data_IF_808028592056
#
_entry.id   IF_808028592056
#
_cell.length_a   1.000
_cell.length_b   1.000
_cell.length_c   1.000
_cell.angle_alpha   90.00
_cell.angle_beta   90.00
_cell.angle_gamma   90.00
#
_symmetry.space_group_name_H-M   'P 1'
#
loop_
_entity.id
_entity.type
_entity.pdbx_description
1 polymer ?
#
# COMPACT_ATOMS: atom_id res chain seq x y z
N UNK A 1 -28.32 -16.43 37.29
CA UNK A 1 -27.54 -15.43 36.84
C UNK A 1 -28.18 -14.25 36.16
N UNK A 2 -28.51 -12.91 36.54
CA UNK A 2 -29.11 -11.98 35.59
C UNK A 2 -28.09 -11.43 35.01
N UNK A 3 -28.33 -10.80 33.67
CA UNK A 3 -27.71 -10.41 32.88
C UNK A 3 -27.48 -8.88 33.27
N UNK A 4 -26.92 -8.24 34.05
CA UNK A 4 -27.23 -6.77 34.40
C UNK A 4 -27.22 -6.11 32.94
N UNK A 5 -27.91 -5.05 32.43
CA UNK A 5 -28.56 -4.04 31.41
C UNK A 5 -27.90 -2.84 31.28
N UNK A 6 -26.66 -2.92 32.03
CA UNK A 6 -25.14 -1.80 32.16
C UNK A 6 -23.92 -1.97 31.35
N UNK A 7 -23.84 -3.07 29.83
CA UNK A 7 -23.24 -3.27 29.89
C UNK A 7 -22.35 -2.65 28.84
N UNK A 8 -23.21 -1.98 27.75
CA UNK A 8 -22.47 -1.05 26.50
C UNK A 8 -21.90 0.03 27.42
N UNK A 9 -22.46 0.87 27.91
CA UNK A 9 -21.76 1.87 28.60
C UNK A 9 -20.11 1.35 29.76
N UNK A 10 -19.94 0.03 30.54
CA UNK A 10 -19.22 -0.25 31.24
C UNK A 10 -18.01 -1.05 30.24
N UNK A 11 -18.38 -1.77 29.14
CA UNK A 11 -17.67 -2.39 27.22
C UNK A 11 -16.84 -1.32 26.90
N UNK A 12 -17.48 -0.35 26.77
CA UNK A 12 -17.19 1.16 25.79
C UNK A 12 -16.02 1.60 26.87
N UNK A 13 -16.38 1.94 28.00
CA UNK A 13 -15.49 2.38 29.27
C UNK A 13 -14.16 1.54 29.33
N UNK A 14 -14.11 0.44 29.16
CA UNK A 14 -13.03 -0.63 29.27
C UNK A 14 -11.95 -0.87 28.30
N UNK A 15 -13.07 -0.26 27.13
CA UNK A 15 -12.08 -0.44 25.69
C UNK A 15 -11.25 0.76 25.48
N UNK A 16 -11.86 1.63 25.92
CA UNK A 16 -11.29 3.07 25.57
C UNK A 16 -10.22 2.97 26.69
N UNK A 17 -10.25 2.32 28.19
CA UNK A 17 -9.46 2.38 28.98
C UNK A 17 -7.78 1.10 28.60
N UNK A 18 -8.14 0.48 27.84
CA UNK A 18 -7.52 -0.45 26.71
C UNK A 18 -6.01 0.29 25.90
N UNK A 19 -6.84 0.94 25.06
CA UNK A 19 -6.31 1.74 24.08
C UNK A 19 -5.69 3.38 24.52
N UNK A 20 -6.04 3.24 25.72
CA UNK A 20 -5.44 4.79 26.38
C UNK A 20 -4.12 4.61 26.39
N UNK A 21 -4.33 3.22 27.31
CA UNK A 21 -3.17 2.66 28.25
C UNK A 21 -2.16 2.17 27.13
N UNK A 22 -2.51 1.61 26.01
CA UNK A 22 -1.14 1.27 24.86
C UNK A 22 -0.96 2.50 24.24
N UNK A 23 -1.75 3.52 23.85
CA UNK A 23 -1.29 5.00 23.26
C UNK A 23 -0.07 4.94 24.35
N UNK A 24 -0.40 5.18 26.15
CA UNK A 24 0.75 6.17 26.97
C UNK A 24 1.99 4.94 27.17
N UNK A 25 1.80 3.82 26.47
CA UNK A 25 2.82 2.77 26.50
C UNK A 25 3.49 3.21 25.26
N UNK A 26 3.00 3.61 24.83
CA UNK A 26 3.34 3.51 23.01
C UNK A 26 4.57 4.73 23.03
N UNK A 27 4.01 6.20 23.88
CA UNK A 27 4.33 7.50 24.10
C UNK A 27 5.77 7.01 24.88
N UNK A 28 5.74 6.26 26.39
CA UNK A 28 7.41 5.99 26.96
C UNK A 28 7.96 5.68 26.09
N UNK A 29 7.67 4.37 24.84
CA UNK A 29 8.51 3.74 24.45
C UNK A 29 9.42 4.41 23.58
N UNK A 30 8.41 5.28 22.81
CA UNK A 30 9.09 6.62 21.66
C UNK A 30 10.13 7.16 22.25
N UNK A 31 9.69 7.67 23.62
CA UNK A 31 10.99 8.78 24.42
C UNK A 31 12.36 7.95 24.82
N UNK A 32 12.01 7.04 25.32
CA UNK A 32 12.60 5.53 25.71
C UNK A 32 13.50 5.46 24.52
N UNK A 33 13.17 5.38 23.20
CA UNK A 33 14.12 4.97 22.21
C UNK A 33 15.50 5.40 22.11
N UNK A 34 16.41 4.34 21.77
CA UNK A 34 17.83 5.43 22.10
C UNK A 34 18.51 5.70 20.76
N UNK A 35 18.50 6.71 20.17
CA UNK A 35 19.78 7.00 18.80
C UNK A 35 20.55 6.20 18.57
N UNK A 36 21.61 6.02 19.42
CA UNK A 36 22.74 5.08 18.93
C UNK A 36 22.33 3.74 18.75
N UNK A 37 21.86 3.15 19.61
CA UNK A 37 20.80 1.64 19.61
C UNK A 37 20.33 1.40 18.84
N UNK A 38 19.43 2.11 18.58
CA UNK A 38 18.38 1.98 17.10
C UNK A 38 19.03 2.17 15.95
N UNK A 39 20.04 3.43 15.71
CA UNK A 39 21.02 3.35 14.49
C UNK A 39 21.95 2.27 14.01
N UNK A 40 22.75 1.18 15.46
CA UNK A 40 23.57 0.26 14.89
C UNK A 40 22.39 -1.04 15.13
N UNK A 41 21.12 -0.57 15.57
CA UNK A 41 20.34 -2.29 15.03
C UNK A 41 20.23 -1.67 13.44
N UNK A 42 19.75 -0.58 12.51
CA UNK A 42 19.58 -0.27 11.25
C UNK A 42 21.11 -0.94 10.61
N UNK A 43 21.96 -0.55 11.00
CA UNK A 43 23.14 -0.79 10.66
C UNK A 43 23.59 -2.89 10.25
N UNK A 44 23.15 -2.98 11.06
CA UNK A 44 23.32 -4.63 11.37
C UNK A 44 21.93 -5.18 10.19
N UNK A 45 21.19 -4.50 10.43
CA UNK A 45 20.08 -5.27 9.41
C UNK A 45 20.25 -4.65 7.92
N UNK A 46 21.06 -2.97 8.13
CA UNK A 46 21.44 -2.63 6.54
C UNK A 46 22.66 -3.60 5.63
N UNK A 47 23.62 -4.39 7.12
CA UNK A 47 24.96 -4.66 6.44
C UNK A 47 24.35 -6.41 6.19
N UNK A 48 22.91 -7.13 5.96
CA UNK A 48 22.92 -8.23 5.66
C UNK A 48 22.92 -8.93 4.19
N UNK A 49 23.47 -9.74 4.39
CA UNK A 49 23.79 -10.20 2.71
C UNK A 49 22.73 -10.36 1.88
N UNK A 50 21.41 -11.15 2.67
CA UNK A 50 20.49 -12.05 1.89
C UNK A 50 19.03 -11.29 2.65
N UNK A 51 19.11 -11.70 3.82
CA UNK A 51 17.45 -11.50 4.43
C UNK A 51 18.12 -11.13 5.76
N UNK A 52 16.70 -10.72 6.46
CA UNK A 52 16.37 -11.01 8.30
C UNK A 52 15.68 -11.62 8.50
N UNK A 53 16.19 -12.28 9.09
CA UNK A 53 15.69 -13.66 10.38
C UNK A 53 14.83 -13.36 11.19
N UNK A 54 13.15 -13.15 11.33
CA UNK A 54 13.04 -12.53 12.37
C UNK A 54 12.59 -13.59 13.06
N UNK A 55 12.82 -14.21 14.59
CA UNK A 55 12.02 -14.80 15.33
C UNK A 55 11.56 -14.93 16.98
N UNK A 56 10.56 -15.45 16.98
CA UNK A 56 9.85 -15.47 18.67
C UNK A 56 8.89 -16.31 18.99
N UNK A 57 8.23 -16.55 20.08
CA UNK A 57 7.05 -17.61 20.42
C UNK A 57 6.29 -16.72 21.01
N UNK A 58 4.81 -17.41 20.55
CA UNK A 58 3.41 -17.07 21.18
C UNK A 58 3.26 -15.77 20.55
N UNK A 59 3.06 -14.36 21.24
CA UNK A 59 2.31 -13.44 20.90
C UNK A 59 3.73 -12.75 20.19
N UNK A 60 4.80 -12.64 20.76
CA UNK A 60 5.93 -12.19 20.03
C UNK A 60 6.64 -13.23 18.65
N UNK A 61 6.19 -14.46 18.67
CA UNK A 61 6.28 -14.81 17.25
C UNK A 61 5.10 -14.30 15.96
N UNK A 62 3.85 -13.82 16.46
CA UNK A 62 2.64 -12.66 15.68
C UNK A 62 3.54 -12.04 15.10
N UNK A 63 3.50 -10.82 16.10
CA UNK A 63 4.62 -9.76 15.91
C UNK A 63 5.85 -9.73 15.20
N UNK A 64 6.10 -10.53 15.05
CA UNK A 64 7.70 -11.16 14.50
C UNK A 64 7.28 -11.70 12.80
N UNK A 65 6.17 -12.31 12.67
CA UNK A 65 5.60 -12.43 11.33
C UNK A 65 4.85 -10.83 10.46
N UNK A 66 4.31 -10.17 11.57
CA UNK A 66 4.05 -9.19 10.92
C UNK A 66 5.42 -8.05 10.65
N UNK A 67 6.42 -8.49 11.55
CA UNK A 67 7.44 -7.53 11.39
C UNK A 67 8.00 -7.89 9.83
N UNK A 68 7.86 -9.20 9.96
CA UNK A 68 8.67 -9.79 8.59
C UNK A 68 7.87 -9.64 7.77
N UNK A 69 6.87 -9.60 7.39
CA UNK A 69 5.87 -9.35 6.71
C UNK A 69 6.14 -7.61 5.90
N UNK A 70 6.08 -6.63 7.25
CA UNK A 70 6.31 -5.13 6.86
C UNK A 70 7.53 -5.29 6.34
N UNK A 71 8.97 -5.78 6.35
CA UNK A 71 9.96 -5.60 5.58
C UNK A 71 10.22 -5.71 4.25
N UNK A 72 9.42 -7.22 4.52
CA UNK A 72 9.06 -7.65 2.50
C UNK A 72 8.67 -6.72 2.15
N UNK A 73 7.37 -6.04 2.56
CA UNK A 73 6.96 -4.99 1.65
C UNK A 73 7.40 -3.75 1.12
N UNK A 74 8.46 -3.43 2.32
CA UNK A 74 9.13 -2.34 1.98
C UNK A 74 10.71 -1.78 1.71
N UNK A 75 10.70 -3.36 1.26
CA UNK A 75 11.93 -3.71 0.39
C UNK A 75 13.51 -4.04 0.94
N UNK A 76 12.67 -4.69 2.16
CA UNK A 76 13.94 -5.62 3.49
C UNK A 76 13.24 -6.88 3.06
N UNK A 77 14.27 -7.95 2.41
CA UNK A 77 13.66 -9.12 2.45
C UNK A 77 13.68 -9.63 3.97
N UNK A 78 12.69 -10.43 4.39
CA UNK A 78 12.91 -11.05 5.67
C UNK A 78 12.18 -12.34 5.86
N UNK A 79 12.10 -13.61 6.50
CA UNK A 79 12.10 -14.16 7.10
C UNK A 79 11.29 -14.57 8.28
N UNK A 80 10.09 -15.14 8.62
CA UNK A 80 10.14 -15.33 9.78
C UNK A 80 10.05 -17.10 9.93
N UNK A 81 11.17 -17.40 11.39
CA UNK A 81 11.87 -18.41 11.92
C UNK A 81 11.19 -18.55 12.74
N UNK A 82 9.99 -19.89 13.50
CA UNK A 82 9.50 -20.33 14.34
C UNK A 82 11.19 -20.78 15.09
N UNK A 83 11.50 -20.74 16.50
CA UNK A 83 11.99 -21.16 17.19
C UNK A 83 12.33 -22.51 17.47
N UNK A 84 11.00 -23.09 17.58
CA UNK A 84 11.04 -24.67 18.15
C UNK A 84 11.18 -25.56 16.55
N UNK A 85 10.45 -25.12 15.74
CA UNK A 85 10.68 -25.56 13.91
C UNK A 85 12.15 -25.42 14.10
N UNK A 86 12.53 -24.39 14.16
CA UNK A 86 14.33 -24.34 13.63
C UNK A 86 15.37 -25.26 14.10
N UNK A 87 15.16 -25.90 15.64
CA UNK A 87 15.72 -27.19 15.99
C UNK A 87 15.37 -28.46 15.37
N UNK A 88 14.36 -28.53 14.33
CA UNK A 88 14.09 -29.62 13.37
C UNK A 88 14.57 -29.45 11.77
N UNK A 89 15.24 -28.43 11.61
CA UNK A 89 15.50 -28.85 10.06
C UNK A 89 15.01 -27.53 9.46
N UNK A 90 14.12 -26.28 10.48
CA UNK A 90 13.81 -25.22 9.35
C UNK A 90 14.85 -24.07 9.87
N UNK A 91 15.99 -24.19 10.13
CA UNK A 91 17.34 -23.15 10.50
C UNK A 91 17.88 -23.28 8.86
N UNK A 92 17.62 -23.94 8.17
CA UNK A 92 17.97 -24.19 6.83
C UNK A 92 17.94 -22.62 6.08
N UNK A 93 16.67 -21.87 6.72
CA UNK A 93 16.57 -20.63 6.02
C UNK A 93 17.16 -19.46 6.40
N UNK A 94 18.23 -19.86 7.32
CA UNK A 94 19.22 -19.15 8.12
C UNK A 94 20.61 -18.89 7.37
N UNK A 95 21.11 -18.23 6.38
CA UNK A 95 22.77 -18.49 6.03
C UNK A 95 23.45 -17.17 6.41
N UNK A 96 24.73 -17.57 6.14
CA UNK A 96 25.76 -16.89 6.39
C UNK A 96 25.65 -15.42 5.85
N UNK A 97 25.45 -14.54 6.50
CA UNK A 97 25.63 -13.02 6.59
C UNK A 97 24.08 -12.34 6.61
N UNK A 98 23.29 -13.58 6.89
CA UNK A 98 21.73 -13.37 7.03
C UNK A 98 22.18 -12.40 8.95
N UNK A 99 20.95 -11.35 9.10
CA UNK A 99 20.93 -11.02 10.28
C UNK A 99 19.50 -11.44 11.40
N UNK A 100 20.12 -11.90 11.98
CA UNK A 100 18.52 -11.89 13.04
C UNK A 100 17.78 -10.82 14.24
N UNK A 101 16.64 -10.90 13.81
CA UNK A 101 15.75 -10.20 15.20
C UNK A 101 15.09 -11.14 16.01
N UNK A 102 15.43 -11.18 17.56
CA UNK A 102 14.89 -11.83 18.43
C UNK A 102 13.70 -11.35 18.98
N UNK A 103 12.76 -11.64 18.82
CA UNK A 103 11.77 -10.73 19.70
C UNK A 103 11.03 -11.45 20.91
N UNK A 104 11.40 -10.95 22.25
CA UNK A 104 10.91 -11.67 23.33
C UNK A 104 11.06 -10.72 24.46
N UNK A 105 9.36 -10.65 25.14
CA UNK A 105 9.00 -10.07 26.14
C UNK A 105 9.46 -10.26 27.65
N UNK A 106 10.09 -11.91 28.29
CA UNK A 106 10.74 -12.01 29.28
C UNK A 106 12.02 -11.43 29.34
N UNK A 107 12.78 -11.87 27.70
CA UNK A 107 14.10 -11.74 27.40
C UNK A 107 14.75 -12.98 28.31
N UNK A 108 14.38 -14.29 28.55
CA UNK A 108 14.09 -15.77 28.68
C UNK A 108 14.04 -16.49 28.40
N UNK A 109 13.40 -16.83 27.13
CA UNK A 109 12.40 -17.53 26.41
C UNK A 109 13.50 -18.67 26.25
N UNK A 110 13.36 -20.00 26.89
CA UNK A 110 14.37 -21.28 26.59
C UNK A 110 14.79 -21.45 24.75
N UNK A 111 13.83 -21.43 24.46
CA UNK A 111 13.84 -22.03 22.57
C UNK A 111 14.98 -20.50 22.27
N UNK A 112 15.24 -19.25 22.21
CA UNK A 112 15.65 -18.33 21.95
C UNK A 112 17.12 -18.50 22.64
N UNK A 113 17.14 -19.03 23.81
CA UNK A 113 18.38 -19.38 24.43
C UNK A 113 19.45 -20.18 24.13
N UNK A 114 18.42 -21.30 23.50
CA UNK A 114 18.96 -22.34 22.95
C UNK A 114 19.13 -22.19 21.69
N UNK A 115 18.57 -21.70 20.75
CA UNK A 115 19.23 -21.21 19.49
C UNK A 115 20.61 -20.05 19.28
N UNK A 116 20.32 -19.36 20.15
CA UNK A 116 21.27 -18.04 19.95
C UNK A 116 22.69 -18.61 19.77
N UNK A 117 23.74 -19.77 20.63
CA UNK A 117 24.58 -19.72 20.35
C UNK A 117 24.67 -20.97 18.93
N UNK A 118 23.63 -21.28 18.88
CA UNK A 118 23.89 -22.10 17.02
C UNK A 118 23.60 -21.35 16.04
N UNK A 119 22.82 -19.99 15.98
CA UNK A 119 23.48 -18.76 15.08
C UNK A 119 24.56 -18.01 15.25
N UNK A 120 25.16 -18.32 16.52
CA UNK A 120 26.23 -17.39 16.33
C UNK A 120 27.59 -18.22 15.80
N UNK A 121 27.26 -19.57 15.66
CA UNK A 121 28.35 -20.59 15.32
C UNK A 121 28.12 -20.23 13.59
N UNK A 122 26.74 -19.53 13.05
CA UNK A 122 26.41 -19.28 11.71
C UNK A 122 27.20 -17.76 11.29
N UNK A 123 27.91 -17.59 12.37
CA UNK A 123 28.56 -16.13 12.31
C UNK A 123 26.97 -14.96 12.08
N UNK A 124 25.67 -15.43 12.38
CA UNK A 124 24.68 -14.25 12.65
C UNK A 124 25.13 -13.05 13.68
N UNK A 125 25.09 -11.73 12.85
CA UNK A 125 24.69 -10.93 13.68
C UNK A 125 23.02 -10.42 14.45
N UNK A 126 22.92 -10.40 16.00
CA UNK A 126 21.42 -10.68 16.34
C UNK A 126 20.86 -9.19 16.92
N UNK A 127 20.03 -8.73 16.57
CA UNK A 127 19.52 -7.59 17.23
C UNK A 127 18.40 -8.47 18.68
N UNK A 128 18.26 -7.92 19.36
CA UNK A 128 17.23 -8.11 20.23
C UNK A 128 16.14 -7.36 20.34
N UNK A 129 14.62 -7.27 20.18
CA UNK A 129 13.56 -6.22 20.54
C UNK A 129 13.17 -7.08 22.34
N UNK A 130 13.85 -6.45 23.26
CA UNK A 130 13.12 -7.45 24.45
C UNK A 130 12.42 -6.57 25.38
N UNK A 131 11.46 -6.72 26.35
CA UNK A 131 10.67 -6.33 26.93
C UNK A 131 11.33 -5.97 28.15
N UNK A 132 12.77 -7.18 28.64
CA UNK A 132 13.04 -7.13 29.62
C UNK A 132 14.78 -6.36 28.65
N UNK A 133 15.38 -5.40 28.74
CA UNK A 133 17.11 -5.41 28.44
C UNK A 133 18.34 -6.24 29.24
N UNK A 134 17.71 -5.98 30.37
CA UNK A 134 18.13 -6.68 31.71
C UNK A 134 18.00 -8.67 31.97
N UNK A 135 18.47 -9.02 30.85
CA UNK A 135 18.07 -10.50 30.96
C UNK A 135 19.05 -11.26 29.83
N UNK A 136 19.24 -12.50 30.27
CA UNK A 136 19.39 -13.73 29.56
C UNK A 136 19.88 -13.50 28.02
N UNK A 137 19.11 -12.96 27.50
CA UNK A 137 18.92 -12.78 25.83
C UNK A 137 19.82 -10.96 26.04
N UNK A 138 19.47 -10.37 26.82
CA UNK A 138 20.29 -8.80 26.51
C UNK A 138 21.45 -9.10 26.79
N UNK A 139 22.06 -9.97 27.43
CA UNK A 139 23.47 -10.06 27.43
C UNK A 139 24.23 -10.65 26.40
N UNK A 140 23.03 -11.29 25.70
CA UNK A 140 23.85 -12.34 24.22
C UNK A 140 23.82 -11.71 22.88
N UNK A 141 22.72 -10.95 22.70
CA UNK A 141 22.49 -9.88 21.46
C UNK A 141 23.53 -8.81 21.35
N UNK A 142 23.96 -8.39 20.15
CA UNK A 142 24.99 -7.78 19.52
C UNK A 142 24.59 -6.15 19.70
N UNK A 143 23.03 -5.94 19.70
CA UNK A 143 21.96 -4.79 19.94
C UNK A 143 20.91 -4.93 20.67
N UNK A 144 20.65 -4.75 21.66
CA UNK A 144 19.47 -4.76 22.20
C UNK A 144 18.23 -3.48 22.31
N UNK A 145 17.07 -3.54 21.75
CA UNK A 145 16.67 -2.28 21.68
C UNK A 145 15.39 -2.66 22.56
N UNK A 146 14.71 -1.35 23.07
CA UNK A 146 14.11 -1.43 24.66
C UNK A 146 12.64 -1.61 24.34
N UNK A 147 11.96 -2.54 24.62
CA UNK A 147 10.64 -2.78 24.20
C UNK A 147 9.65 -3.06 25.55
N UNK A 148 10.78 -2.38 26.80
CA UNK A 148 9.91 -2.69 28.17
C UNK A 148 8.23 -2.12 27.82
N UNK A 149 7.66 -2.55 29.11
CA UNK A 149 6.26 -1.44 29.54
C UNK A 149 6.28 -1.58 31.08
N UNK A 150 5.03 -0.77 31.72
CA UNK A 150 5.09 -0.87 33.00
C UNK A 150 4.21 -2.11 33.55
N UNK A 151 3.38 -1.67 32.38
CA UNK A 151 1.97 -2.83 33.10
C UNK A 151 1.52 -3.36 31.48
N UNK A 152 0.65 -4.31 31.24
CA UNK A 152 -0.11 -4.76 29.92
C UNK A 152 -1.27 -3.60 30.43
N UNK A 153 -1.89 -3.53 29.27
CA UNK A 153 -3.65 -2.98 29.89
C UNK A 153 -4.75 -3.85 29.98
N UNK A 154 -4.65 -5.39 29.52
CA UNK A 154 -5.74 -5.48 30.26
C UNK A 154 -5.96 -5.48 31.97
N UNK A 155 -7.25 -5.90 32.51
CA UNK A 155 -7.65 -5.74 33.97
C UNK A 155 -6.97 -6.32 34.69
N UNK A 156 -6.28 -7.59 34.46
CA UNK A 156 -5.71 -8.51 35.52
C UNK A 156 -4.09 -7.76 34.85
N UNK A 157 -3.62 -7.48 33.85
CA UNK A 157 -2.39 -6.94 33.48
C UNK A 157 -1.11 -7.85 33.21
N UNK A 158 -1.78 -9.11 32.92
CA UNK A 158 -1.17 -10.38 32.14
C UNK A 158 -1.52 -10.62 30.93
N UNK A 159 -2.55 -10.11 30.41
CA UNK A 159 -2.54 -10.19 28.50
C UNK A 159 -2.01 -9.67 27.83
N UNK A 160 -0.58 -9.69 26.92
CA UNK A 160 -0.08 -9.41 26.12
C UNK A 160 -0.76 -8.21 25.09
N UNK A 161 -1.37 -6.65 25.42
CA UNK A 161 -1.47 -5.59 25.03
C UNK A 161 -0.73 -5.16 25.41
N UNK A 162 -0.12 -3.91 25.69
CA UNK A 162 0.48 -2.91 25.85
C UNK A 162 2.22 -3.26 25.34
N UNK A 163 2.95 -4.10 25.56
CA UNK A 163 3.64 -5.24 25.11
C UNK A 163 3.80 -5.52 23.67
N UNK A 164 2.70 -5.87 22.90
CA UNK A 164 2.15 -6.25 21.96
C UNK A 164 2.59 -5.28 21.20
N UNK A 165 1.72 -4.33 21.01
CA UNK A 165 2.06 -2.71 20.43
C UNK A 165 3.31 -2.46 20.67
N UNK A 166 3.32 -2.23 21.82
CA UNK A 166 4.84 -1.10 21.46
C UNK A 166 5.99 -2.01 20.55
N UNK A 167 6.34 -3.38 21.02
CA UNK A 167 7.01 -4.88 20.07
C UNK A 167 6.31 -3.78 18.27
N UNK A 168 5.02 -3.95 17.96
CA UNK A 168 5.05 -4.21 16.96
C UNK A 168 5.29 -2.41 16.19
N UNK A 169 5.07 -2.04 17.09
CA UNK A 169 5.32 -0.06 16.68
C UNK A 169 7.02 0.17 16.60
N UNK A 170 7.87 -0.40 17.18
CA UNK A 170 9.28 -0.62 17.03
C UNK A 170 9.74 -1.27 15.63
N UNK A 171 9.70 -2.15 15.39
CA UNK A 171 9.21 -3.02 14.00
C UNK A 171 9.05 -2.06 12.85
N UNK A 172 7.89 -1.65 13.26
CA UNK A 172 7.35 -0.52 12.06
C UNK A 172 8.64 0.48 11.79
N UNK A 173 8.88 1.44 13.30
CA UNK A 173 9.78 2.07 12.97
C UNK A 173 11.53 1.80 12.17
N UNK A 174 11.60 0.31 12.61
CA UNK A 174 12.99 -0.63 12.45
C UNK A 174 12.68 0.10 10.32
N UNK A 175 11.65 -1.13 10.20
CA UNK A 175 10.80 -0.89 8.98
C UNK A 175 11.05 0.40 7.76
N UNK A 176 10.09 1.73 8.61
CA UNK A 176 10.00 2.73 7.60
C UNK A 176 11.71 3.42 7.69
N UNK A 177 12.57 3.68 8.91
CA UNK A 177 13.44 3.93 8.99
C UNK A 177 14.53 3.19 8.14
N UNK A 178 14.14 1.84 7.65
CA UNK A 178 15.70 1.11 6.51
C UNK A 178 15.00 1.76 5.36
N UNK A 179 13.76 1.74 4.88
CA UNK A 179 13.03 2.75 3.34
C UNK A 179 13.54 4.21 3.50
N UNK A 180 14.06 4.39 4.45
CA UNK A 180 14.39 6.14 4.15
C UNK A 180 15.77 5.86 4.10
N UNK A 181 16.73 5.13 4.66
CA UNK A 181 18.28 4.50 4.39
C UNK A 181 18.01 4.45 2.87
N UNK A 182 17.63 3.46 2.17
CA UNK A 182 17.34 2.93 1.41
C UNK A 182 17.18 3.31 0.09
N UNK A 183 16.43 4.82 0.64
CA UNK A 183 15.79 6.18 -0.75
C UNK A 183 14.94 4.93 -0.94
N UNK A 184 14.02 4.00 -0.57
CA UNK A 184 12.95 3.42 -1.13
C UNK A 184 11.47 4.18 -1.66
N UNK A 185 11.32 4.02 -2.81
CA UNK A 185 10.25 4.48 -3.54
C UNK A 185 9.06 4.16 -3.65
N UNK A 186 8.17 4.94 -4.31
CA UNK A 186 6.73 4.38 -4.27
C UNK A 186 6.65 3.35 -5.67
N UNK A 187 7.52 3.97 -6.45
CA UNK A 187 7.52 2.67 -7.45
C UNK A 187 7.94 1.33 -6.85
N UNK A 188 8.83 0.89 -6.15
CA UNK A 188 9.54 0.36 -5.66
C UNK A 188 8.62 -1.07 -4.26
N UNK A 189 7.65 0.12 -4.01
CA UNK A 189 6.35 -0.60 -2.91
C UNK A 189 5.46 -0.83 -4.00
N UNK A 190 5.15 -0.56 -5.29
CA UNK A 190 4.03 -0.86 -6.00
C UNK A 190 4.46 -1.93 -6.67
N UNK A 191 5.81 -2.46 -6.82
CA UNK A 191 6.33 -3.97 -7.77
C UNK A 191 6.10 -4.91 -6.62
N UNK A 192 5.84 -4.73 -5.12
CA UNK A 192 5.99 -5.33 -4.21
C UNK A 192 4.45 -5.42 -3.65
N UNK A 193 3.57 -4.98 -4.48
CA UNK A 193 2.09 -4.80 -4.02
C UNK A 193 1.32 -4.60 -6.10
N UNK A 194 1.72 -5.71 -6.40
CA UNK A 194 1.14 -5.17 -7.79
C UNK A 194 -0.59 -5.48 -8.18
N UNK A 195 -0.95 -6.04 -7.12
CA UNK A 195 -2.61 -6.35 -7.09
C UNK A 195 -3.40 -4.78 -6.02
N UNK A 196 -2.69 -4.04 -5.55
CA UNK A 196 -2.66 -3.16 -4.98
C UNK A 196 -3.15 -1.82 -6.25
N UNK A 197 -4.04 -0.71 -6.05
CA UNK A 197 -3.79 0.33 -6.87
C UNK A 197 -2.83 1.04 -7.84
N UNK A 198 -2.29 1.01 -6.61
CA UNK A 198 -0.60 2.18 -6.80
C UNK A 198 0.13 0.89 -7.46
N UNK A 199 0.34 -0.75 -7.43
CA UNK A 199 0.52 -1.47 -8.06
C UNK A 199 0.50 -1.58 -9.84
N UNK A 200 -0.92 -1.65 -10.11
CA UNK A 200 -1.91 -1.54 -11.30
C UNK A 200 -1.48 -0.10 -12.26
N UNK A 201 -1.56 1.10 -11.23
CA UNK A 201 -0.79 2.13 -11.96
C UNK A 201 0.20 2.05 -12.49
N UNK A 202 1.37 1.52 -12.40
CA UNK A 202 2.31 1.55 -12.67
C UNK A 202 3.04 0.34 -14.01
N UNK A 203 1.79 -0.61 -13.26
CA UNK A 203 2.36 -1.86 -14.40
C UNK A 203 1.05 -1.81 -15.96
N UNK A 204 0.11 -1.87 -15.65
CA UNK A 204 -0.93 -1.66 -16.81
C UNK A 204 -0.57 -0.31 -17.13
N UNK A 205 -1.02 -0.38 -18.56
CA UNK A 205 -0.90 0.59 -19.64
C UNK A 205 -2.43 0.93 -20.34
N UNK A 206 -2.46 2.32 -20.58
CA UNK A 206 -3.74 2.24 -21.21
C UNK A 206 -4.31 1.60 -22.34
N UNK A 207 -3.09 0.93 -23.03
CA UNK A 207 -4.31 -0.11 -23.71
C UNK A 207 -4.77 -1.19 -23.12
N UNK A 208 -4.16 -1.79 -21.65
CA UNK A 208 -4.50 -2.59 -21.46
C UNK A 208 -6.24 -2.88 -20.83
N UNK A 209 -6.72 -1.57 -20.41
CA UNK A 209 -7.74 -1.02 -20.35
C UNK A 209 -8.93 -0.02 -20.91
N UNK A 210 -8.50 0.39 -21.60
CA UNK A 210 -9.38 0.92 -23.11
C UNK A 210 -10.97 0.48 -23.68
N UNK A 211 -11.59 1.27 -24.28
CA UNK A 211 -12.47 0.57 -25.13
C UNK A 211 -12.25 0.89 -26.13
N UNK A 212 -12.50 -0.50 -26.83
CA UNK A 212 -11.87 0.03 -28.42
C UNK A 212 -12.97 0.32 -29.03
N UNK A 213 -12.55 0.75 -30.47
CA UNK A 213 -13.36 1.50 -31.34
C UNK A 213 -14.96 1.55 -31.49
N UNK A 214 -15.01 -0.37 -31.34
CA UNK A 214 -16.51 -1.13 -32.13
C UNK A 214 -17.25 -0.91 -30.69
N UNK A 215 -16.76 -0.50 -29.43
CA UNK A 215 -17.65 -0.11 -28.12
C UNK A 215 -17.81 1.27 -27.38
N UNK A 216 -17.22 2.31 -28.69
CA UNK A 216 -17.37 3.84 -28.02
C UNK A 216 -18.11 4.06 -29.28
N UNK A 217 -18.92 5.36 -28.79
CA UNK A 217 -19.91 6.12 -29.50
C UNK A 217 -19.16 6.80 -30.17
N UNK A 218 -19.52 6.75 -31.78
CA UNK A 218 -18.70 7.32 -33.41
C UNK A 218 -19.37 8.27 -33.50
N UNK A 219 -19.45 9.54 -34.32
CA UNK A 219 -20.07 10.41 -35.50
C UNK A 219 -19.33 10.93 -36.05
N UNK A 220 -20.06 11.12 -37.04
CA UNK A 220 -19.50 12.09 -38.12
C UNK A 220 -20.05 13.52 -38.15
N UNK A 221 -19.23 14.56 -37.76
CA UNK A 221 -18.92 15.76 -37.76
C UNK A 221 -20.28 16.67 -38.42
N UNK A 222 -21.01 15.67 -39.46
CA UNK A 222 -22.27 16.42 -39.66
C UNK A 222 -23.84 15.73 -38.83
N UNK A 223 -23.49 15.18 -38.29
CA UNK A 223 -24.51 14.34 -37.48
C UNK A 223 -24.71 15.27 -36.70
N UNK A 224 -26.31 14.74 -36.17
CA UNK A 224 -27.12 15.70 -35.33
C UNK A 224 -27.03 15.46 -34.30
N UNK A 225 -27.25 16.29 -32.81
CA UNK A 225 -27.13 16.00 -31.67
C UNK A 225 -27.98 14.73 -31.12
N UNK A 226 -29.12 14.62 -32.19
CA UNK A 226 -30.30 13.63 -31.34
C UNK A 226 -29.58 12.49 -31.62
N UNK A 227 -28.91 12.36 -32.65
CA UNK A 227 -28.23 11.11 -33.32
C UNK A 227 -26.87 10.71 -32.43
N UNK A 228 -26.32 11.65 -31.86
CA UNK A 228 -24.95 11.89 -31.32
C UNK A 228 -25.67 11.20 -29.93
N UNK A 229 -27.00 11.61 -29.54
CA UNK A 229 -27.01 10.99 -27.97
C UNK A 229 -27.57 9.61 -28.08
N UNK A 230 -28.24 9.21 -28.96
CA UNK A 230 -28.49 7.98 -29.81
C UNK A 230 -27.33 7.21 -29.78
N UNK A 231 -26.39 7.48 -30.06
CA UNK A 231 -24.90 6.58 -30.16
C UNK A 231 -24.32 6.64 -28.68
N UNK A 232 -24.48 7.48 -27.93
CA UNK A 232 -23.84 7.65 -26.61
C UNK A 232 -24.91 6.40 -25.43
N UNK A 233 -25.95 6.74 -25.97
CA UNK A 233 -26.74 5.54 -24.94
C UNK A 233 -26.65 4.05 -25.44
N UNK A 234 -26.04 4.00 -26.98
CA UNK A 234 -25.95 2.71 -26.85
C UNK A 234 -24.14 2.34 -26.29
N UNK A 235 -23.54 3.13 -26.13
CA UNK A 235 -22.20 3.02 -25.49
C UNK A 235 -21.66 3.85 -24.53
N UNK A 236 -22.70 3.54 -23.09
CA UNK A 236 -22.57 4.54 -22.06
C UNK A 236 -21.45 5.04 -21.55
N UNK A 237 -20.88 5.80 -22.05
CA UNK A 237 -19.32 5.85 -21.95
C UNK A 237 -18.94 7.30 -21.40
N UNK A 238 -20.28 8.23 -21.68
CA UNK A 238 -20.05 9.41 -21.31
C UNK A 238 -19.74 10.40 -22.43
N UNK A 239 -19.53 9.70 -23.59
CA UNK A 239 -19.01 10.42 -24.31
C UNK A 239 -18.84 10.05 -25.67
N UNK A 240 -19.19 10.89 -26.72
CA UNK A 240 -19.33 10.45 -28.68
C UNK A 240 -17.46 11.21 -28.76
N UNK A 241 -17.20 10.45 -29.59
CA UNK A 241 -16.22 10.45 -30.77
C UNK A 241 -16.40 10.98 -31.83
N UNK A 242 -16.02 12.28 -32.18
CA UNK A 242 -16.09 12.84 -33.54
C UNK A 242 -15.48 12.34 -34.59
N UNK A 243 -15.66 11.85 -35.60
CA UNK A 243 -14.59 11.25 -36.26
C UNK A 243 -14.58 11.60 -37.78
N UNK A 244 -13.74 11.49 -38.54
CA UNK A 244 -13.82 11.55 -39.91
C UNK A 244 -12.41 10.45 -40.20
N UNK A 245 -13.34 9.85 -40.89
CA UNK A 245 -12.58 7.65 -40.98
C UNK A 245 -12.12 7.88 -40.13
N UNK A 246 -10.61 7.10 -39.72
CA UNK A 246 -9.97 6.95 -38.66
C UNK A 246 -9.52 8.13 -37.64
N UNK A 247 -9.80 9.00 -38.21
CA UNK A 247 -9.17 10.44 -37.20
C UNK A 247 -10.24 10.75 -36.51
N UNK A 248 -9.54 11.10 -35.17
CA UNK A 248 -10.56 11.64 -34.13
C UNK A 248 -10.35 13.56 -34.66
N UNK A 249 -11.66 14.30 -34.60
CA UNK A 249 -11.73 15.31 -34.92
C UNK A 249 -12.04 16.09 -33.70
N UNK A 250 -13.11 15.61 -32.77
CA UNK A 250 -13.13 16.39 -31.92
C UNK A 250 -14.45 14.98 -31.02
N UNK A 251 -14.42 15.48 -29.85
CA UNK A 251 -15.16 14.95 -28.63
C UNK A 251 -16.48 15.51 -28.01
N UNK A 252 -17.44 15.00 -27.51
CA UNK A 252 -18.67 15.32 -26.98
C UNK A 252 -18.83 14.62 -25.82
N UNK A 253 -19.31 15.21 -24.60
CA UNK A 253 -19.32 14.86 -23.24
C UNK A 253 -20.80 15.11 -23.12
N UNK A 254 -21.12 14.42 -21.78
CA UNK A 254 -22.67 14.55 -21.25
C UNK A 254 -22.46 16.20 -20.68
N UNK A 255 -21.21 16.49 -20.32
CA UNK A 255 -21.16 17.82 -19.49
C UNK A 255 -20.93 19.04 -20.81
N UNK A 256 -20.70 18.52 -22.03
CA UNK A 256 -21.14 19.36 -23.76
C UNK A 256 -22.74 19.56 -23.46
N UNK A 257 -23.11 18.31 -23.76
CA UNK A 257 -24.84 17.88 -24.17
C UNK A 257 -25.42 19.26 -23.26
N UNK A 258 -25.31 19.05 -21.74
CA UNK A 258 -26.09 19.98 -21.01
C UNK A 258 -25.73 21.42 -20.50
N UNK A 259 -24.41 21.20 -21.02
CA UNK A 259 -23.73 23.09 -21.12
C UNK A 259 -24.83 23.24 -22.28
N UNK A 260 -24.63 22.80 -23.30
CA UNK A 260 -25.37 23.26 -25.24
C UNK A 260 -26.71 23.52 -24.51
N UNK A 261 -27.13 22.46 -23.92
CA UNK A 261 -28.80 22.53 -23.84
C UNK A 261 -29.18 23.86 -22.73
N UNK A 262 -28.56 24.22 -21.69
CA UNK A 262 -28.72 25.81 -21.57
C UNK A 262 -28.92 26.92 -22.05
N UNK A 263 -28.55 26.91 -23.08
CA UNK A 263 -28.20 28.25 -24.00
C UNK A 263 -28.67 27.65 -25.22
N UNK A 264 -29.43 26.58 -25.74
CA UNK A 264 -30.10 26.54 -26.76
C UNK A 264 -30.95 25.61 -26.65
N UNK A 265 -32.01 25.37 -26.49
CA UNK A 265 -33.88 24.86 -26.19
C UNK A 265 -33.88 23.77 -27.49
N UNK A 266 -33.58 23.81 -28.75
CA UNK A 266 -33.40 23.85 -30.06
C UNK A 266 -32.38 22.44 -30.08
N UNK A 267 -30.97 22.00 -29.01
CA UNK A 267 -30.07 21.81 -29.40
C UNK A 267 -29.91 20.49 -30.35
N UNK A 268 -31.17 19.73 -30.15
CA UNK A 268 -31.38 18.02 -30.23
C UNK A 268 -30.90 18.02 -32.27
N UNK A 269 -31.58 19.78 -33.07
CA UNK A 269 -31.37 19.82 -34.39
C UNK A 269 -29.89 20.49 -34.65
N UNK A 270 -29.16 20.27 -33.93
CA UNK A 270 -27.68 21.07 -34.16
C UNK A 270 -26.71 19.88 -35.26
N UNK A 271 -26.03 20.43 -35.52
CA UNK A 271 -24.81 19.48 -35.77
C UNK A 271 -23.88 19.10 -34.69
N UNK A 272 -23.47 18.30 -34.66
CA UNK A 272 -22.38 17.62 -33.29
C UNK A 272 -21.09 18.41 -33.54
N UNK A 273 -20.88 18.99 -34.48
CA UNK A 273 -19.78 20.27 -35.08
C UNK A 273 -19.55 21.59 -34.31
N UNK A 274 -21.27 21.85 -34.07
CA UNK A 274 -21.14 23.13 -33.55
C UNK A 274 -21.12 23.27 -31.94
N UNK A 275 -21.07 21.84 -31.39
CA UNK A 275 -21.03 21.87 -29.56
C UNK A 275 -19.66 20.91 -29.20
N UNK A 276 -19.23 20.51 -30.35
CA UNK A 276 -17.55 19.69 -30.06
C UNK A 276 -16.51 20.33 -29.48
N UNK A 277 -15.83 19.85 -28.79
CA UNK A 277 -14.29 20.71 -28.42
C UNK A 277 -13.25 19.69 -29.71
N UNK A 278 -12.63 20.43 -30.14
CA UNK A 278 -12.21 20.69 -31.44
C UNK A 278 -10.73 20.01 -31.53
N UNK A 279 -10.38 20.27 -30.45
CA UNK A 279 -8.83 20.10 -29.82
C UNK A 279 -9.00 19.32 -28.69
N UNK A 280 -9.41 17.47 -28.36
CA UNK A 280 -9.71 17.25 -27.37
C UNK A 280 -8.10 16.96 -26.82
N UNK A 281 -7.94 16.78 -25.23
CA UNK A 281 -6.55 16.28 -25.14
C UNK A 281 -7.00 14.38 -25.31
N UNK A 282 -5.49 14.06 -25.74
CA UNK A 282 -5.67 12.72 -25.86
C UNK A 282 -4.58 12.27 -25.45
N UNK A 283 -4.36 11.02 -25.13
CA UNK A 283 -3.00 10.05 -24.56
C UNK A 283 -2.60 8.98 -25.55
N UNK A 284 -1.31 8.40 -25.24
CA UNK A 284 -0.94 7.43 -25.80
C UNK A 284 -1.45 6.08 -25.08
N UNK A 285 -1.58 5.03 -26.23
CA UNK A 285 -2.13 3.53 -25.66
C UNK A 285 -0.80 2.89 -24.74
N UNK A 286 0.12 3.38 -24.93
CA UNK A 286 1.51 3.24 -24.15
C UNK A 286 1.69 3.87 -23.07
N UNK A 287 0.55 4.65 -22.44
CA UNK A 287 0.85 5.22 -21.40
C UNK A 287 0.70 4.74 -20.69
N UNK A 288 1.31 4.99 -18.96
CA UNK A 288 0.83 4.05 -17.81
C UNK A 288 -0.71 4.87 -17.29
N UNK A 289 -1.16 3.60 -16.73
CA UNK A 289 -2.63 4.05 -16.13
C UNK A 289 -2.22 5.33 -14.89
N UNK A 290 -1.10 5.14 -14.25
CA UNK A 290 -0.44 6.43 -13.19
C UNK A 290 -0.82 7.35 -14.28
N UNK A 291 -0.01 8.04 -15.44
CA UNK A 291 0.59 8.71 -16.18
C UNK A 291 -1.02 9.38 -16.96
N UNK A 292 -1.97 8.32 -17.01
CA UNK A 292 -3.37 8.80 -17.27
C UNK A 292 -4.23 8.93 -16.26
N UNK A 293 -4.05 8.86 -15.16
CA UNK A 293 -4.45 9.38 -13.96
C UNK A 293 -4.50 10.49 -13.62
N UNK A 294 -3.18 10.83 -13.16
CA UNK A 294 -2.55 11.98 -13.18
C UNK A 294 -2.64 12.96 -14.28
N UNK A 295 -2.93 13.14 -15.25
CA UNK A 295 -3.28 13.97 -16.27
C UNK A 295 -4.96 14.33 -16.62
N UNK A 296 -5.65 13.12 -16.41
CA UNK A 296 -7.14 13.40 -16.12
C UNK A 296 -7.48 14.15 -14.98
N UNK A 297 -7.08 14.36 -13.99
CA UNK A 297 -7.18 14.27 -12.36
C UNK A 297 -6.38 15.75 -12.42
N UNK A 298 -4.89 16.24 -12.43
CA UNK A 298 -4.63 17.98 -12.59
C UNK A 298 -4.38 18.63 -13.81
N UNK A 299 -5.79 18.34 -14.71
CA UNK A 299 -5.41 19.18 -15.26
C UNK A 299 -6.46 20.37 -15.24
N UNK A 300 -6.21 21.21 -15.95
CA UNK A 300 -6.64 22.71 -15.75
C UNK A 300 -7.43 23.11 -17.52
N UNK A 301 -8.51 23.56 -16.70
CA UNK A 301 -9.28 24.51 -15.79
C UNK A 301 -9.98 23.34 -15.03
N UNK A 302 -9.96 22.41 -15.69
CA UNK A 302 -10.56 21.51 -14.71
C UNK A 302 -10.37 19.67 -15.22
N UNK A 303 -10.54 18.62 -14.56
CA UNK A 303 -10.16 17.25 -14.47
C UNK A 303 -11.19 16.80 -15.62
N UNK A 304 -11.03 15.68 -16.01
CA UNK A 304 -11.85 15.10 -17.39
C UNK A 304 -11.60 13.99 -16.58
N UNK A 305 -13.47 12.86 -16.91
CA UNK A 305 -13.68 11.85 -16.91
C UNK A 305 -13.43 10.84 -17.93
N UNK A 306 -13.16 11.41 -19.41
CA UNK A 306 -13.17 10.57 -20.19
C UNK A 306 -11.59 10.96 -20.93
N UNK A 307 -10.89 10.39 -21.75
CA UNK A 307 -9.72 10.51 -22.88
C UNK A 307 -9.94 9.89 -23.56
N UNK A 308 -9.39 10.53 -24.94
CA UNK A 308 -9.36 9.35 -26.18
C UNK A 308 -8.06 8.93 -26.32
N UNK A 309 -7.76 7.94 -27.00
CA UNK A 309 -6.67 7.06 -27.21
C UNK A 309 -6.01 7.56 -28.53
N UNK A 310 -5.11 8.01 -29.00
CA UNK A 310 -4.67 7.93 -29.97
C UNK A 310 -3.15 7.15 -30.40
N UNK A 311 -3.02 7.16 -31.99
CA UNK A 311 -1.36 6.45 -31.48
C UNK A 311 -0.74 7.87 -32.23
N UNK A 312 0.27 8.12 -31.24
CA UNK A 312 1.26 8.89 -31.27
C UNK A 312 1.88 9.18 -32.56
N UNK A 313 2.44 7.88 -33.54
CA UNK A 313 3.01 8.44 -35.04
C UNK A 313 1.81 8.65 -36.02
N UNK A 314 0.86 7.88 -35.91
CA UNK A 314 -0.46 8.26 -36.93
C UNK A 314 -1.71 8.98 -36.63
N UNK A 315 -1.48 9.12 -35.82
CA UNK A 315 -2.87 10.10 -34.85
C UNK A 315 -4.08 9.10 -35.27
N UNK A 316 -4.10 7.63 -35.33
CA UNK A 316 -5.50 7.35 -35.46
C UNK A 316 -5.85 6.91 -34.09
N UNK A 317 -7.38 6.78 -33.59
CA UNK A 317 -7.99 6.35 -32.79
C UNK A 317 -8.02 5.42 -32.40
N UNK A 318 -7.47 5.03 -31.46
CA UNK A 318 -7.57 3.50 -30.65
C UNK A 318 -8.61 3.21 -29.66
N UNK A 319 -9.32 4.22 -29.29
CA UNK A 319 -10.19 3.80 -28.34
C UNK A 319 -10.38 5.05 -27.11
N UNK A 320 -11.31 4.77 -26.37
CA UNK A 320 -11.70 5.80 -25.51
C UNK A 320 -11.55 5.27 -23.57
N UNK A 321 -10.69 6.11 -22.78
CA UNK A 321 -10.07 5.88 -21.74
C UNK A 321 -10.79 6.58 -20.38
N UNK A 322 -11.74 5.52 -19.53
CA UNK A 322 -12.65 6.18 -18.67
C UNK A 322 -11.89 6.23 -17.43
N UNK A 323 -12.00 7.55 -16.60
CA UNK A 323 -11.40 7.71 -15.24
C UNK A 323 -11.66 6.30 -14.46
N UNK A 324 -13.09 6.14 -14.48
CA UNK A 324 -13.71 4.67 -13.67
C UNK A 324 -12.92 3.10 -13.97
N UNK A 325 -12.51 3.57 -15.16
CA UNK A 325 -11.77 2.21 -15.67
C UNK A 325 -10.36 2.19 -15.21
N UNK A 326 -9.56 2.82 -14.75
CA UNK A 326 -8.43 2.92 -14.25
C UNK A 326 -8.55 2.54 -12.62
N UNK A 327 -9.60 2.94 -11.85
CA UNK A 327 -10.42 2.54 -10.64
C UNK A 327 -10.48 1.44 -10.43
N UNK A 328 -10.98 0.84 -11.79
CA UNK A 328 -12.55 -0.67 -11.39
C UNK A 328 -11.41 -1.92 -12.20
N UNK A 329 -10.88 -1.61 -13.44
CA UNK A 329 -10.34 -2.35 -14.15
C UNK A 329 -9.47 -3.55 -13.93
#
# INVERSE_FOLDING_TARGET
MGLNNNFPQEDIKEAKRVMLKESEALKVAAKRLDGPSFSKALNVFLGTSHKVVVTGIGKSGHVGKKIAATLNSTGTPAAFLHPSEAVHGDLGIHQTGDAVLFLSNSGSTPELLFLEPVLRSRKAKIVGLLGKPQSPLGEKVDVCLDASIEREADNLGIVPTASFAVASSIGDAIASSLMLRKGFSENEYAQTHPAGQLGRNLILHVEDVLHSPNKVARVNKDSTISNTIIEMSKYPLGAACVMNKERLLGIVTDGDLRRALQQNPKLVELKVSQIMSTNPAVISPKASLGEALDFMETRTPSPISVLPVVEKNTQDFLGLLRLHDIYNG
#
